data_IF_345344635421
#
_entry.id   IF_345344635421
#
_cell.length_a   1.000
_cell.length_b   1.000
_cell.length_c   1.000
_cell.angle_alpha   90.00
_cell.angle_beta   90.00
_cell.angle_gamma   90.00
#
_symmetry.space_group_name_H-M   'P 1'
#
loop_
_entity.id
_entity.type
_entity.pdbx_description
1 polymer ?
#
# COMPACT_ATOMS: atom_id res chain seq x y z
N UNK A 1 78.57 9.29 44.22
CA UNK A 1 76.86 8.91 44.85
C UNK A 1 76.31 10.35 44.36
N UNK A 2 75.94 10.16 43.45
CA UNK A 2 74.36 11.94 43.13
C UNK A 2 73.85 11.78 42.00
N UNK A 3 72.76 11.13 42.27
CA UNK A 3 71.56 10.69 41.29
C UNK A 3 71.14 11.85 39.81
N UNK A 4 71.78 11.76 38.87
CA UNK A 4 70.21 12.53 37.46
C UNK A 4 68.70 11.66 37.76
N UNK A 5 68.30 12.69 37.41
CA UNK A 5 66.78 12.85 37.89
C UNK A 5 65.92 13.80 36.46
N UNK A 6 65.87 12.90 35.84
CA UNK A 6 65.10 13.46 34.36
C UNK A 6 63.67 13.37 34.26
N UNK A 7 63.22 14.57 33.97
CA UNK A 7 61.78 15.17 33.99
C UNK A 7 61.57 14.00 32.56
N UNK A 8 60.32 12.83 32.54
CA UNK A 8 59.29 12.43 31.83
C UNK A 8 58.33 13.78 31.24
N UNK A 9 58.04 14.16 30.66
CA UNK A 9 56.69 14.98 30.50
C UNK A 9 56.19 13.93 29.75
N UNK A 10 54.86 13.26 30.29
CA UNK A 10 53.82 12.59 29.44
C UNK A 10 53.04 13.94 28.95
N UNK A 11 52.81 13.50 27.60
CA UNK A 11 51.95 13.97 26.88
C UNK A 11 50.51 13.44 26.87
N UNK A 12 49.93 13.39 27.59
CA UNK A 12 48.30 12.78 26.98
C UNK A 12 47.70 13.40 26.44
N UNK A 13 47.28 12.51 24.91
CA UNK A 13 46.33 12.62 24.11
C UNK A 13 44.95 12.84 24.41
N UNK A 14 44.32 13.80 24.48
CA UNK A 14 42.92 13.68 25.11
C UNK A 14 42.02 13.47 23.46
N UNK A 15 42.14 11.93 23.33
CA UNK A 15 40.96 11.75 22.23
C UNK A 15 39.47 12.50 22.65
N UNK A 16 39.02 12.81 22.32
CA UNK A 16 37.72 13.28 22.45
C UNK A 16 37.49 12.25 21.21
N UNK A 17 36.82 11.64 21.73
CA UNK A 17 35.89 9.95 21.20
C UNK A 17 34.70 10.95 20.99
N UNK A 18 34.65 11.55 19.24
CA UNK A 18 32.98 12.22 19.08
C UNK A 18 32.36 10.73 18.77
N UNK A 19 31.53 10.99 19.73
CA UNK A 19 30.45 10.16 19.72
C UNK A 19 29.38 10.30 18.54
N UNK A 20 29.54 9.91 17.71
CA UNK A 20 28.63 9.71 16.41
C UNK A 20 27.43 9.58 16.97
N UNK A 21 26.59 10.91 16.86
CA UNK A 21 25.04 10.85 17.38
C UNK A 21 24.29 9.96 16.24
N UNK A 22 23.48 8.92 17.39
CA UNK A 22 22.85 7.98 16.50
C UNK A 22 22.24 8.83 15.91
N UNK A 23 21.17 9.15 14.97
CA UNK A 23 20.23 10.02 14.05
C UNK A 23 18.98 8.96 14.59
N UNK A 24 18.21 10.07 15.26
CA UNK A 24 16.78 9.11 15.36
C UNK A 24 16.13 8.97 14.39
N UNK A 25 15.36 7.49 14.24
CA UNK A 25 14.79 7.03 13.61
C UNK A 25 13.35 6.43 14.02
N UNK A 26 12.53 6.55 13.41
CA UNK A 26 11.26 6.02 13.02
C UNK A 26 11.09 4.67 12.62
N UNK A 27 10.08 3.95 12.88
CA UNK A 27 9.96 2.41 12.28
C UNK A 27 8.80 2.58 11.42
N UNK A 28 8.71 2.74 10.12
CA UNK A 28 7.61 2.79 8.97
C UNK A 28 7.01 1.24 8.69
N UNK A 29 5.76 0.47 9.25
CA UNK A 29 5.23 -1.18 8.74
C UNK A 29 4.28 -0.76 7.71
N UNK A 30 3.89 -1.20 7.07
CA UNK A 30 2.80 -1.48 6.11
C UNK A 30 1.95 -2.89 5.65
N UNK A 31 0.73 -2.38 5.35
CA UNK A 31 -0.27 -3.25 5.90
C UNK A 31 -0.70 -2.92 4.41
N UNK A 32 -1.48 -3.92 4.13
CA UNK A 32 -2.89 -3.93 2.64
C UNK A 32 -4.20 -4.20 3.12
N UNK A 33 -5.35 -4.04 2.99
CA UNK A 33 -6.54 -4.68 3.09
C UNK A 33 -7.44 -4.22 2.10
N UNK A 34 -8.52 -4.80 2.35
CA UNK A 34 -10.22 -4.42 1.65
C UNK A 34 -10.63 -3.59 2.22
N UNK A 35 -11.18 -2.48 1.29
CA UNK A 35 -12.16 -1.42 1.88
C UNK A 35 -13.23 -1.47 0.93
N UNK A 36 -14.34 -0.79 1.31
CA UNK A 36 -15.71 -0.40 0.13
C UNK A 36 -16.10 -1.81 0.18
N UNK A 37 -16.62 -3.07 0.67
CA UNK A 37 -16.98 -4.00 0.19
C UNK A 37 -17.70 -4.49 -0.46
N UNK A 38 -18.69 -3.95 -0.78
CA UNK A 38 -20.06 -3.89 -0.91
C UNK A 38 -20.53 -2.49 -1.80
N UNK A 39 -20.94 -2.85 -3.00
CA UNK A 39 -21.24 -1.48 -3.66
C UNK A 39 -22.83 -2.21 -4.38
N UNK A 40 -23.62 -0.72 -4.37
CA UNK A 40 -25.06 -1.04 -5.25
C UNK A 40 -24.44 -0.59 -6.74
N UNK A 41 -24.63 -1.39 -7.88
CA UNK A 41 -24.77 -1.13 -9.04
C UNK A 41 -25.73 -0.38 -9.80
N UNK A 42 -25.56 -0.25 -11.02
CA UNK A 42 -26.52 0.51 -11.48
C UNK A 42 -27.00 -0.13 -12.88
N UNK A 43 -28.23 0.18 -13.49
CA UNK A 43 -28.24 -0.31 -14.70
C UNK A 43 -27.32 0.42 -15.68
N UNK A 44 -27.39 1.32 -15.86
CA UNK A 44 -26.28 2.04 -17.17
C UNK A 44 -24.89 2.04 -16.34
N UNK A 45 -23.94 1.69 -17.14
CA UNK A 45 -22.59 1.82 -16.78
C UNK A 45 -21.30 2.92 -17.05
N UNK A 46 -22.09 3.83 -17.06
CA UNK A 46 -21.40 5.45 -16.88
C UNK A 46 -21.67 5.65 -15.58
N UNK A 47 -20.77 4.99 -14.70
CA UNK A 47 -20.25 5.51 -13.82
C UNK A 47 -19.06 6.30 -13.29
N UNK A 48 -18.92 7.60 -13.54
CA UNK A 48 -17.61 8.34 -13.33
C UNK A 48 -16.87 8.08 -12.09
N UNK A 49 -15.85 7.68 -11.89
CA UNK A 49 -15.21 7.16 -10.93
C UNK A 49 -15.07 7.88 -9.50
N UNK A 50 -15.32 9.21 -9.46
CA UNK A 50 -15.21 10.02 -8.33
C UNK A 50 -16.54 10.21 -7.86
N UNK A 51 -17.44 9.76 -8.03
CA UNK A 51 -19.07 10.10 -7.40
C UNK A 51 -19.65 9.24 -6.76
N UNK A 52 -19.66 9.29 -5.24
CA UNK A 52 -21.05 8.94 -4.23
C UNK A 52 -22.27 8.66 -4.85
N UNK A 53 -22.79 8.28 -5.73
CA UNK A 53 -24.07 8.42 -6.24
C UNK A 53 -24.93 7.41 -5.54
N UNK A 54 -26.04 7.90 -4.91
CA UNK A 54 -27.12 7.28 -3.96
C UNK A 54 -27.68 5.94 -4.74
N UNK A 55 -27.63 4.94 -4.02
CA UNK A 55 -28.08 3.60 -4.50
C UNK A 55 -29.49 3.61 -4.96
N UNK A 56 -29.91 3.29 -6.07
CA UNK A 56 -31.46 2.76 -6.69
C UNK A 56 -32.29 2.13 -5.67
N UNK A 57 -33.37 2.52 -4.70
CA UNK A 57 -33.76 1.56 -4.52
C UNK A 57 -33.97 -0.23 -5.06
N UNK A 58 -33.54 -1.25 -4.46
CA UNK A 58 -33.83 -2.66 -4.98
C UNK A 58 -32.77 -2.97 -6.45
N UNK A 59 -31.76 -1.80 -6.31
CA UNK A 59 -30.71 -2.21 -7.34
C UNK A 59 -29.56 -3.90 -6.78
N UNK A 60 -29.40 -4.61 -7.41
CA UNK A 60 -28.61 -6.07 -7.04
C UNK A 60 -27.36 -5.12 -6.34
N UNK A 61 -26.83 -5.54 -5.31
CA UNK A 61 -25.62 -5.39 -4.89
C UNK A 61 -24.50 -6.01 -4.98
N UNK A 62 -23.25 -5.71 -5.25
CA UNK A 62 -22.07 -6.84 -5.08
C UNK A 62 -21.41 -6.73 -3.65
N UNK A 63 -21.17 -7.92 -3.50
CA UNK A 63 -20.64 -7.80 -2.09
C UNK A 63 -19.56 -8.92 -1.66
N UNK A 64 -18.31 -8.01 -1.79
CA UNK A 64 -16.95 -9.13 -1.22
C UNK A 64 -16.84 -9.49 0.04
N UNK A 65 -16.89 -11.28 0.45
CA UNK A 65 -16.45 -11.51 1.67
C UNK A 65 -15.20 -12.35 2.14
N UNK A 66 -14.41 -12.35 1.09
CA UNK A 66 -12.76 -12.73 1.18
C UNK A 66 -12.14 -12.68 -0.20
N UNK A 67 -11.06 -12.49 -0.05
CA UNK A 67 -9.81 -12.01 -1.41
C UNK A 67 -8.52 -12.28 -0.68
N UNK A 68 -7.34 -12.27 -1.37
CA UNK A 68 -6.39 -12.70 -1.58
C UNK A 68 -5.62 -12.23 -2.43
N UNK A 69 -4.16 -12.14 -2.40
CA UNK A 69 -2.99 -11.49 -3.75
C UNK A 69 -1.94 -12.10 -2.84
N UNK A 70 -0.90 -12.24 -3.77
CA UNK A 70 0.67 -12.30 -3.50
C UNK A 70 1.00 -11.01 -3.84
N UNK A 71 1.55 -10.63 -2.61
CA UNK A 71 2.89 -9.31 -2.42
C UNK A 71 4.43 -9.77 -3.48
N UNK A 72 4.98 -9.48 -4.29
CA UNK A 72 6.27 -9.85 -4.98
C UNK A 72 7.12 -8.56 -4.80
N UNK A 73 6.57 -7.59 -4.46
CA UNK A 73 7.28 -6.83 -4.06
C UNK A 73 6.80 -5.43 -3.38
N UNK A 74 7.36 -4.27 -2.22
CA UNK A 74 7.10 -3.47 -2.08
C UNK A 74 8.18 -2.22 -1.89
N UNK A 75 7.97 -1.20 -2.72
CA UNK A 75 8.87 -0.39 -2.61
C UNK A 75 8.28 1.03 -1.76
N UNK A 76 9.26 1.63 -0.85
CA UNK A 76 9.59 2.77 0.08
C UNK A 76 10.25 3.79 -0.61
N UNK A 77 9.65 4.66 -0.95
CA UNK A 77 11.35 6.35 -0.94
C UNK A 77 10.70 7.61 -0.30
N UNK A 78 11.12 7.84 0.59
CA UNK A 78 10.90 9.42 0.94
C UNK A 78 11.76 10.43 0.82
N UNK A 79 11.44 11.78 0.48
CA UNK A 79 12.79 12.79 0.03
C UNK A 79 12.22 13.94 1.28
N UNK A 80 13.23 14.45 1.76
CA UNK A 80 13.61 15.33 2.48
C UNK A 80 13.40 16.63 2.35
N UNK A 81 12.57 17.47 2.83
CA UNK A 81 12.54 18.72 2.83
C UNK A 81 13.81 19.72 3.28
N UNK A 82 14.85 19.88 1.97
CA UNK A 82 15.92 20.64 2.10
C UNK A 82 15.69 21.88 1.88
N UNK A 83 16.14 23.04 3.07
CA UNK A 83 16.41 24.35 2.64
C UNK A 83 16.85 24.73 0.83
N UNK A 84 16.52 25.69 0.19
CA UNK A 84 17.17 25.79 -0.85
C UNK A 84 18.81 26.51 -1.13
N UNK A 85 19.48 25.79 -1.28
CA UNK A 85 20.83 26.16 -1.46
C UNK A 85 21.95 25.17 -0.48
N UNK A 86 21.85 24.20 -0.19
CA UNK A 86 22.03 23.28 0.86
C UNK A 86 22.37 22.05 -0.37
N UNK A 87 23.50 21.18 -0.49
CA UNK A 87 23.85 20.45 -1.68
C UNK A 87 22.77 19.44 -2.09
N UNK A 88 22.28 19.40 -3.32
CA UNK A 88 21.48 18.86 -3.98
C UNK A 88 21.77 17.01 -3.64
N UNK A 89 22.66 16.79 -2.54
CA UNK A 89 23.00 15.12 -2.25
C UNK A 89 21.74 14.72 -1.63
N UNK A 90 20.60 14.74 -3.02
CA UNK A 90 19.27 14.02 -2.47
C UNK A 90 19.25 13.09 -1.37
N UNK A 91 18.77 13.32 -0.48
CA UNK A 91 18.82 11.98 0.66
C UNK A 91 17.26 11.44 0.71
N UNK A 92 17.48 11.11 -0.53
CA UNK A 92 16.17 10.08 -0.91
C UNK A 92 16.53 8.58 -0.15
N UNK A 93 15.10 8.39 0.60
CA UNK A 93 15.64 6.73 1.16
C UNK A 93 14.84 5.74 0.46
N UNK A 94 15.50 5.05 -0.32
CA UNK A 94 14.97 3.84 -0.89
C UNK A 94 15.04 2.61 0.16
N UNK A 95 14.05 2.10 0.58
CA UNK A 95 13.63 0.69 0.71
C UNK A 95 12.92 -0.37 0.04
N UNK A 96 13.54 -1.62 -0.50
CA UNK A 96 13.27 -2.77 -1.27
C UNK A 96 12.71 -4.13 -0.72
N UNK A 97 11.49 -4.31 -0.06
CA UNK A 97 11.04 -5.83 -0.23
C UNK A 97 10.94 -6.29 -1.27
N UNK A 98 11.37 -7.71 -1.49
CA UNK A 98 11.16 -8.34 -1.84
C UNK A 98 10.49 -10.07 -1.81
N UNK A 99 9.53 -10.26 -1.97
CA UNK A 99 8.57 -11.28 -1.39
C UNK A 99 8.77 -12.72 -2.54
N UNK A 100 8.13 -13.56 -1.99
CA UNK A 100 6.53 -13.52 -1.94
C UNK A 100 5.71 -13.47 -0.64
N UNK A 101 4.51 -13.07 -0.72
CA UNK A 101 3.79 -12.84 0.80
C UNK A 101 2.69 -13.30 -0.32
N UNK A 102 1.90 -14.14 0.75
CA UNK A 102 0.66 -14.52 0.34
C UNK A 102 -0.53 -13.54 1.85
N UNK A 103 -1.06 -12.53 1.05
CA UNK A 103 -1.63 -11.25 1.92
C UNK A 103 -3.72 -12.59 1.93
N UNK A 104 -4.33 -12.42 3.20
CA UNK A 104 -5.69 -12.13 2.71
C UNK A 104 -6.45 -10.90 3.39
N UNK A 105 -6.92 -10.51 2.54
CA UNK A 105 -6.90 -8.78 2.41
C UNK A 105 -8.57 -8.76 3.25
N UNK A 106 -8.75 -9.76 3.78
CA UNK A 106 -10.36 -9.92 4.93
C UNK A 106 -10.10 -10.30 5.88
N UNK A 107 -8.59 -10.74 6.12
CA UNK A 107 -7.94 -11.59 7.36
C UNK A 107 -7.43 -10.13 8.03
N UNK A 108 -6.61 -10.66 9.71
CA UNK A 108 -5.96 -10.04 10.45
C UNK A 108 -4.96 -8.89 9.18
N UNK A 109 -4.77 -8.23 9.49
CA UNK A 109 -3.48 -6.79 9.14
C UNK A 109 -2.47 -8.13 9.20
N UNK A 110 -1.65 -8.31 8.34
CA UNK A 110 -0.28 -8.49 7.59
C UNK A 110 0.88 -7.40 7.46
N UNK A 111 2.17 -7.52 8.20
CA UNK A 111 2.51 -6.49 7.93
C UNK A 111 4.20 -6.82 6.68
N UNK A 112 4.13 -6.09 6.04
CA UNK A 112 5.32 -6.60 4.72
C UNK A 112 6.56 -6.35 5.22
N UNK A 113 6.78 -5.61 6.45
CA UNK A 113 8.50 -5.18 6.50
C UNK A 113 8.31 -3.98 6.92
N UNK A 114 9.75 -3.63 7.97
CA UNK A 114 9.70 -1.97 8.59
C UNK A 114 11.01 -1.72 8.13
N UNK A 115 10.68 -0.23 8.01
CA UNK A 115 11.93 0.43 7.38
C UNK A 115 11.97 1.80 8.46
N UNK A 116 13.74 1.71 8.73
CA UNK A 116 13.85 2.81 9.44
C UNK A 116 14.10 4.15 8.71
N UNK A 117 13.19 5.26 8.97
CA UNK A 117 13.18 6.69 8.55
C UNK A 117 13.41 7.22 8.96
N UNK A 118 14.46 8.44 9.27
CA UNK A 118 15.28 9.58 10.35
C UNK A 118 13.83 10.32 10.38
N UNK A 119 14.08 10.57 11.43
CA UNK A 119 13.18 11.94 12.19
C UNK A 119 13.16 13.65 10.93
N UNK A 120 12.61 14.10 10.52
CA UNK A 120 12.65 14.75 9.58
C UNK A 120 10.95 15.28 8.68
N UNK A 121 10.88 16.73 8.32
CA UNK A 121 10.75 17.31 7.36
C UNK A 121 10.94 16.04 5.93
N UNK A 122 10.14 15.95 5.43
CA UNK A 122 9.42 15.29 4.12
C UNK A 122 8.88 15.92 3.08
N UNK A 123 9.44 15.84 1.87
CA UNK A 123 8.31 16.71 0.89
C UNK A 123 7.04 15.70 0.56
N UNK A 124 7.92 14.43 0.31
CA UNK A 124 6.67 13.29 -0.69
C UNK A 124 7.08 12.02 0.13
N UNK A 125 6.72 11.23 0.57
CA UNK A 125 6.43 9.71 0.90
C UNK A 125 6.19 8.91 -0.01
N UNK A 126 6.21 8.03 -0.31
CA UNK A 126 6.06 6.82 -1.66
C UNK A 126 5.92 5.37 -1.64
N UNK A 127 4.65 4.95 -1.58
CA UNK A 127 5.05 3.60 -1.35
C UNK A 127 4.34 2.88 -2.28
N UNK A 128 5.12 1.89 -3.25
CA UNK A 128 4.69 1.27 -4.38
C UNK A 128 4.30 -0.82 -3.66
N UNK A 129 3.23 -1.67 -3.68
CA UNK A 129 3.08 -2.46 -3.74
C UNK A 129 2.70 -3.17 -5.10
N UNK A 130 3.82 -4.03 -5.55
CA UNK A 130 3.66 -4.95 -7.11
C UNK A 130 3.25 -6.54 -6.41
N UNK A 131 1.65 -6.90 -6.55
CA UNK A 131 1.05 -8.30 -6.48
C UNK A 131 0.52 -8.95 -8.02
N UNK A 132 0.55 -10.18 -7.44
CA UNK A 132 -0.50 -11.26 -8.58
C UNK A 132 -1.36 -11.95 -7.98
N UNK A 133 -2.21 -12.52 -8.87
CA UNK A 133 -2.88 -13.62 -8.60
C UNK A 133 -3.99 -12.73 -7.48
N UNK A 134 -4.52 -12.19 -7.84
CA UNK A 134 -5.93 -11.30 -7.13
C UNK A 134 -6.91 -12.17 -7.17
N UNK A 135 -7.30 -12.99 -6.13
CA UNK A 135 -8.56 -13.55 -6.00
C UNK A 135 -9.51 -13.22 -4.99
N UNK A 136 -11.14 -12.87 -5.43
CA UNK A 136 -11.73 -12.15 -4.83
C UNK A 136 -13.16 -13.28 -4.84
N UNK A 137 -13.68 -13.04 -3.24
CA UNK A 137 -15.25 -14.03 -3.86
C UNK A 137 -16.12 -13.39 -3.07
N UNK A 138 -17.35 -13.24 -3.10
CA UNK A 138 -18.63 -12.56 -2.95
C UNK A 138 -20.12 -13.27 -3.36
N UNK A 139 -20.92 -12.10 -3.70
CA UNK A 139 -21.83 -12.34 -3.91
C UNK A 139 -22.40 -11.13 -5.09
N UNK A 140 -23.18 -11.26 -6.18
CA UNK A 140 -24.52 -10.28 -7.12
C UNK A 140 -25.41 -10.73 -6.48
N UNK A 141 -26.04 -9.81 -5.76
CA UNK A 141 -27.74 -10.31 -5.17
C UNK A 141 -27.45 -11.47 -4.19
N UNK A 142 -27.93 -12.94 -5.01
CA UNK A 142 -28.11 -13.93 -4.31
C UNK A 142 -26.94 -15.13 -4.82
N UNK A 143 -26.73 -14.25 -6.15
CA UNK A 143 -26.09 -15.48 -7.22
C UNK A 143 -24.34 -15.22 -6.58
N UNK A 144 -23.67 -16.28 -6.14
CA UNK A 144 -22.13 -16.29 -5.92
C UNK A 144 -21.16 -15.63 -7.25
N UNK A 145 -19.85 -15.09 -6.78
CA UNK A 145 -19.32 -14.17 -8.05
C UNK A 145 -17.98 -14.74 -7.41
N UNK A 146 -16.94 -15.10 -8.26
CA UNK A 146 -15.61 -15.05 -7.78
C UNK A 146 -14.38 -14.47 -9.40
N UNK A 147 -13.64 -13.65 -8.78
CA UNK A 147 -13.12 -12.88 -9.68
C UNK A 147 -11.54 -13.47 -9.59
N UNK A 148 -10.81 -13.78 -10.46
CA UNK A 148 -9.79 -14.50 -10.61
C UNK A 148 -8.89 -13.62 -11.84
N UNK A 149 -7.63 -12.77 -10.80
CA UNK A 149 -7.08 -11.76 -12.21
C UNK A 149 -5.19 -12.73 -11.88
N UNK A 150 -4.76 -13.27 -12.44
CA UNK A 150 -3.85 -13.72 -12.52
C UNK A 150 -2.11 -12.76 -12.86
N UNK A 151 -2.44 -11.36 -13.49
CA UNK A 151 -1.69 -10.25 -14.48
C UNK A 151 -0.98 -10.30 -12.71
N UNK A 152 0.23 -9.44 -13.13
CA UNK A 152 0.69 -8.58 -12.05
C UNK A 152 -0.26 -7.15 -12.13
N UNK A 153 -0.13 -6.48 -10.72
CA UNK A 153 -0.92 -5.32 -10.46
C UNK A 153 -0.03 -4.30 -9.64
N UNK A 154 -0.17 -3.23 -9.93
CA UNK A 154 0.19 -2.31 -8.57
C UNK A 154 -0.22 -1.28 -8.10
N UNK A 155 0.06 -0.96 -7.08
CA UNK A 155 -0.69 -0.48 -6.00
C UNK A 155 0.52 0.75 -5.45
N UNK A 156 0.16 1.74 -5.51
CA UNK A 156 0.60 3.36 -5.52
C UNK A 156 0.29 3.95 -4.54
N UNK A 157 1.06 4.69 -3.72
CA UNK A 157 0.65 5.47 -2.69
C UNK A 157 1.87 6.98 -2.90
N UNK A 158 1.34 8.08 -2.50
CA UNK A 158 1.84 9.04 -2.14
C UNK A 158 1.23 10.03 -1.42
N UNK A 159 1.95 10.07 -0.27
CA UNK A 159 1.42 11.38 0.50
C UNK A 159 2.34 12.57 0.29
N UNK A 160 1.95 13.66 0.59
CA UNK A 160 2.87 14.81 0.38
C UNK A 160 3.49 15.31 1.85
N UNK A 161 3.66 16.59 2.12
CA UNK A 161 4.58 16.65 3.14
C UNK A 161 4.43 16.12 4.28
N UNK A 162 5.22 15.14 4.93
CA UNK A 162 5.27 14.86 6.19
C UNK A 162 6.50 14.88 7.19
N UNK A 163 5.90 15.04 8.57
CA UNK A 163 6.85 15.29 9.50
C UNK A 163 6.89 13.94 10.43
N UNK A 164 8.13 13.36 9.85
CA UNK A 164 8.17 11.98 10.52
C UNK A 164 9.03 12.28 12.32
N UNK A 165 8.43 12.42 13.55
CA UNK A 165 8.99 12.18 14.48
C UNK A 165 9.80 11.63 15.07
N UNK A 166 10.64 11.84 15.96
CA UNK A 166 11.70 11.13 16.49
C UNK A 166 10.60 10.04 17.36
N UNK A 167 10.98 8.96 17.87
CA UNK A 167 10.35 7.48 18.55
C UNK A 167 9.01 7.39 18.06
N UNK A 168 8.05 7.67 17.55
CA UNK A 168 6.97 7.70 16.60
C UNK A 168 7.40 6.35 15.74
N UNK A 169 6.38 5.30 16.17
CA UNK A 169 6.48 4.28 14.97
C UNK A 169 4.95 4.76 13.73
N UNK A 170 5.20 4.54 12.65
CA UNK A 170 4.21 4.31 11.85
C UNK A 170 3.68 3.56 10.63
N UNK A 171 2.54 3.53 10.79
CA UNK A 171 1.98 2.27 9.91
C UNK A 171 1.11 3.27 8.43
N UNK A 172 1.83 2.55 7.72
CA UNK A 172 1.16 2.89 6.18
C UNK A 172 0.39 1.62 5.82
N UNK A 173 -0.96 2.28 5.65
CA UNK A 173 -2.02 1.09 5.14
C UNK A 173 -2.70 1.59 4.09
N UNK A 174 -2.54 0.71 3.15
CA UNK A 174 -2.94 0.60 1.83
C UNK A 174 -4.41 0.06 1.89
N UNK A 175 -5.53 0.83 1.73
CA UNK A 175 -6.47 0.30 1.24
C UNK A 175 -7.00 0.11 -0.21
N UNK A 176 -7.48 -1.06 -0.36
CA UNK A 176 -8.06 -1.50 -2.03
C UNK A 176 -9.31 -1.10 -1.75
N UNK A 177 -9.84 -0.43 -2.44
CA UNK A 177 -10.91 0.21 -2.27
C UNK A 177 -12.28 -0.99 -3.00
N UNK A 178 -12.59 -1.87 -3.26
CA UNK A 178 -13.25 -3.04 -4.00
C UNK A 178 -14.36 -2.22 -4.27
N UNK A 179 -15.17 -1.35 -4.18
CA UNK A 179 -16.27 -0.54 -4.75
C UNK A 179 -15.99 0.06 -5.88
N UNK A 180 -14.59 0.42 -6.23
CA UNK A 180 -13.75 1.57 -7.42
C UNK A 180 -13.77 -0.06 -8.38
N UNK A 181 -13.18 -1.34 -8.40
CA UNK A 181 -12.70 -2.46 -9.15
C UNK A 181 -14.03 -2.65 -10.25
N UNK A 182 -15.58 -2.09 -9.40
CA UNK A 182 -16.75 -2.43 -10.02
C UNK A 182 -17.42 -1.62 -10.71
N UNK A 183 -16.71 -0.12 -10.52
CA UNK A 183 -16.68 0.89 -11.58
C UNK A 183 -17.27 0.55 -12.78
N UNK A 184 -18.27 0.92 -14.04
CA UNK A 184 -18.53 0.87 -15.20
C UNK A 184 -18.84 -0.21 -15.18
N UNK A 185 -19.64 -1.19 -14.52
CA UNK A 185 -19.98 -2.51 -14.58
C UNK A 185 -21.71 -2.13 -14.29
N UNK A 186 -21.91 -2.53 -15.44
CA UNK A 186 -23.82 -2.31 -14.88
C UNK A 186 -24.43 -3.44 -14.64
N UNK A 187 -25.24 -3.79 -14.33
CA UNK A 187 -26.58 -4.92 -13.80
C UNK A 187 -27.18 -5.27 -14.74
N UNK A 188 -26.89 -4.88 -15.71
CA UNK A 188 -27.19 -5.43 -17.02
C UNK A 188 -25.77 -6.69 -17.49
N UNK A 189 -24.86 -6.74 -17.29
CA UNK A 189 -23.90 -6.76 -17.56
C UNK A 189 -23.45 -8.30 -16.74
N UNK A 190 -23.56 -8.13 -15.24
CA UNK A 190 -23.54 -9.21 -14.51
C UNK A 190 -24.99 -10.27 -14.53
N UNK A 191 -26.22 -9.48 -15.09
CA UNK A 191 -27.16 -10.47 -15.10
C UNK A 191 -26.86 -11.39 -16.22
N UNK A 192 -26.62 -11.30 -17.21
CA UNK A 192 -26.45 -11.87 -18.59
C UNK A 192 -24.66 -12.86 -18.73
N UNK A 193 -23.94 -12.54 -17.25
CA UNK A 193 -22.90 -12.66 -17.40
C UNK A 193 -22.89 -14.40 -16.97
N UNK A 194 -22.38 -14.95 -18.25
CA UNK A 194 -22.62 -16.69 -18.03
C UNK A 194 -21.75 -17.09 -16.78
N UNK A 195 -22.78 -18.26 -16.07
CA UNK A 195 -22.18 -18.93 -14.56
C UNK A 195 -21.59 -20.22 -15.22
N UNK A 196 -20.62 -20.61 -14.60
CA UNK A 196 -20.04 -21.92 -14.42
C UNK A 196 -20.69 -22.55 -12.97
N UNK A 197 -21.08 -23.66 -12.99
CA UNK A 197 -21.84 -24.42 -11.99
C UNK A 197 -22.62 -23.69 -10.52
N UNK A 198 -23.51 -22.43 -11.38
CA UNK A 198 -24.07 -21.44 -10.63
C UNK A 198 -23.31 -20.47 -10.43
N UNK A 199 -22.41 -20.36 -10.37
CA UNK A 199 -21.57 -19.03 -9.94
C UNK A 199 -21.00 -18.32 -11.07
N UNK A 200 -20.93 -16.90 -11.01
CA UNK A 200 -20.46 -15.90 -12.08
C UNK A 200 -18.92 -16.41 -11.86
N UNK A 201 -18.38 -16.50 -12.81
CA UNK A 201 -16.41 -16.38 -12.93
C UNK A 201 -16.17 -15.74 -13.73
N UNK A 202 -15.42 -14.33 -12.88
CA UNK A 202 -14.31 -13.49 -13.92
C UNK A 202 -13.10 -13.43 -14.26
N UNK A 203 -12.60 -13.96 -15.25
CA UNK A 203 -11.30 -14.05 -15.27
C UNK A 203 -10.84 -13.85 -17.21
N UNK A 204 -9.46 -14.09 -16.90
CA UNK A 204 -9.00 -13.72 -18.59
C UNK A 204 -10.07 -14.95 -19.66
N UNK A 205 -10.37 -15.47 -19.21
CA UNK A 205 -11.17 -16.88 -20.25
C UNK A 205 -12.95 -16.71 -20.00
N UNK A 206 -12.90 -16.28 -18.79
CA UNK A 206 -14.63 -16.35 -18.87
C UNK A 206 -14.95 -15.18 -18.21
N UNK A 207 -16.50 -14.27 -19.10
CA UNK A 207 -16.57 -13.29 -18.88
C UNK A 207 -15.85 -12.08 -19.27
N UNK A 208 -15.29 -11.99 -19.92
CA UNK A 208 -13.90 -11.51 -20.13
C UNK A 208 -13.96 -10.23 -20.61
N UNK A 209 -15.57 -9.43 -21.35
CA UNK A 209 -15.40 -7.80 -21.02
C UNK A 209 -15.55 -7.47 -19.81
N UNK A 210 -16.53 -7.88 -18.75
CA UNK A 210 -16.24 -7.17 -17.41
C UNK A 210 -15.17 -7.31 -16.73
N UNK A 211 -14.33 -8.88 -17.26
CA UNK A 211 -13.07 -8.94 -16.21
C UNK A 211 -12.06 -7.79 -16.87
N UNK A 212 -11.68 -7.54 -18.77
CA UNK A 212 -11.58 -6.13 -18.75
C UNK A 212 -11.61 -4.80 -17.98
N UNK A 213 -13.05 -4.85 -17.98
CA UNK A 213 -13.22 -3.45 -16.98
C UNK A 213 -12.74 -3.36 -15.90
N UNK A 214 -13.14 -4.39 -14.83
CA UNK A 214 -12.04 -4.80 -13.66
C UNK A 214 -10.63 -4.43 -13.69
N UNK A 215 -10.11 -4.65 -14.72
CA UNK A 215 -8.56 -4.84 -15.09
C UNK A 215 -8.52 -3.22 -15.20
N UNK A 216 -9.21 -2.46 -16.18
CA UNK A 216 -8.99 -1.08 -16.41
C UNK A 216 -8.92 -0.59 -14.77
N UNK A 217 -9.96 -0.68 -13.93
CA UNK A 217 -10.14 0.03 -12.74
C UNK A 217 -8.96 -0.76 -11.67
N UNK A 218 -8.15 -1.42 -11.79
CA UNK A 218 -7.07 -1.92 -10.98
C UNK A 218 -6.51 -1.06 -10.87
N UNK A 219 -5.76 -0.21 -11.32
CA UNK A 219 -4.96 0.79 -11.23
C UNK A 219 -5.52 1.63 -10.38
N UNK A 220 -6.55 2.32 -9.63
CA UNK A 220 -7.29 3.28 -9.47
C UNK A 220 -8.28 2.70 -7.93
N UNK A 221 -7.53 1.59 -7.35
CA UNK A 221 -8.18 1.14 -6.03
C UNK A 221 -7.55 1.11 -5.26
N UNK A 222 -6.40 1.53 -5.52
CA UNK A 222 -5.00 1.67 -3.76
C UNK A 222 -5.58 3.09 -3.94
N UNK A 223 -5.80 3.09 -1.89
CA UNK A 223 -5.61 4.41 -1.29
C UNK A 223 -4.44 4.41 -0.65
N UNK A 224 -3.46 5.61 -0.21
CA UNK A 224 -2.40 5.14 0.86
C UNK A 224 -3.05 5.82 1.87
N UNK A 225 -2.64 5.36 3.75
CA UNK A 225 -3.43 6.65 4.60
C UNK A 225 -1.85 5.71 6.08
N UNK A 226 -1.06 6.80 6.16
CA UNK A 226 -0.73 6.73 7.01
C UNK A 226 -0.79 6.99 8.56
N UNK A 227 -0.59 6.20 9.56
CA UNK A 227 -1.43 6.29 10.77
C UNK A 227 -0.12 6.32 11.72
N UNK A 228 -0.24 7.06 12.74
CA UNK A 228 0.47 6.04 13.73
C UNK A 228 0.34 4.97 14.53
N UNK A 229 1.55 4.14 14.65
CA UNK A 229 1.34 3.18 15.37
C UNK A 229 1.25 3.46 17.41
N UNK A 230 -0.10 2.80 17.71
CA UNK A 230 0.17 3.32 19.32
C UNK A 230 1.09 2.62 20.45
#
# INVERSE_FOLDING_TARGET
MKTKLSFLALITLALISCKKEEDKASSFSYQIKASNTANSLTSSSTKEVNSATKAVNGAPTINFTAGSLLVSEVNFNAEKDEPEGQNEDNTEMDFEFKGPIQVDLFGASQSFGNVKVIAGAYEDIYVSIKAKNLALSGTYGTTPVEILANGEVEFEGQYGKFLVNEDIDYLGLIHMNLGLLTANISTTELDNATKTNGKIVISSTSNQAIYAKMLANLAALAEVNFENED
#
